data_IF_205387575631
#
_entry.id   IF_205387575631
#
_cell.length_a   1.000
_cell.length_b   1.000
_cell.length_c   1.000
_cell.angle_alpha   90.00
_cell.angle_beta   90.00
_cell.angle_gamma   90.00
#
_symmetry.space_group_name_H-M   'P 1'
#
loop_
_entity.id
_entity.type
_entity.pdbx_description
1 polymer ?
#
# COMPACT_ATOMS: atom_id res chain seq x y z
N UNK A 1 21.06 -25.66 26.49
CA UNK A 1 19.65 -24.62 26.23
C UNK A 1 19.67 -24.07 24.68
N UNK A 2 18.48 -23.71 24.46
CA UNK A 2 18.70 -23.58 22.86
C UNK A 2 18.24 -22.37 22.94
N UNK A 3 18.90 -21.74 21.98
CA UNK A 3 18.75 -20.49 21.81
C UNK A 3 17.45 -20.16 20.54
N UNK A 4 16.67 -19.50 21.20
CA UNK A 4 15.33 -19.25 20.36
C UNK A 4 15.73 -18.16 19.19
N UNK A 5 16.14 -18.25 17.75
CA UNK A 5 15.96 -17.52 17.09
C UNK A 5 15.09 -16.52 17.43
N UNK A 6 15.37 -15.14 16.95
CA UNK A 6 14.01 -13.97 16.48
C UNK A 6 13.43 -14.29 15.37
N UNK A 7 11.78 -14.81 15.75
CA UNK A 7 11.24 -14.48 14.42
C UNK A 7 11.14 -12.91 14.02
N UNK A 8 11.50 -13.06 12.90
CA UNK A 8 11.27 -11.49 12.02
C UNK A 8 9.93 -11.13 12.53
N UNK A 9 9.66 -9.84 12.86
CA UNK A 9 8.54 -9.02 13.49
C UNK A 9 7.86 -9.14 11.70
N UNK A 10 6.76 -9.84 12.27
CA UNK A 10 5.86 -9.55 10.32
C UNK A 10 5.46 -8.39 10.25
N UNK A 11 5.20 -8.13 8.78
CA UNK A 11 4.79 -6.56 8.25
C UNK A 11 3.83 -6.24 9.35
N UNK A 12 3.77 -4.54 9.72
CA UNK A 12 2.74 -4.04 10.43
C UNK A 12 1.06 -4.48 10.04
N UNK A 13 0.13 -4.50 11.04
CA UNK A 13 -0.82 -4.78 10.76
C UNK A 13 -2.02 -3.36 10.28
N UNK A 14 -2.37 -3.17 9.23
CA UNK A 14 -2.51 -1.78 8.88
C UNK A 14 -3.58 -1.37 9.02
N UNK A 15 -4.29 -1.97 10.28
CA UNK A 15 -5.61 -0.68 11.31
C UNK A 15 -6.49 -1.81 11.15
N UNK A 16 -7.33 -1.64 11.33
CA UNK A 16 -9.30 -2.08 11.30
C UNK A 16 -9.94 -1.62 9.95
N UNK A 17 -10.17 -2.96 9.41
CA UNK A 17 -10.56 -2.79 7.57
C UNK A 17 -11.66 -4.10 7.64
N UNK A 18 -12.47 -3.52 6.74
CA UNK A 18 -13.33 -4.17 6.18
C UNK A 18 -13.14 -4.43 4.72
N UNK A 19 -13.61 -5.95 3.94
CA UNK A 19 -13.38 -6.53 2.66
C UNK A 19 -14.97 -5.87 2.01
N UNK A 20 -13.90 -4.95 0.28
CA UNK A 20 -14.87 -4.27 -0.41
C UNK A 20 -14.71 -4.94 -1.62
N UNK A 21 -15.59 -5.63 -1.89
CA UNK A 21 -15.50 -6.70 -3.29
C UNK A 21 -16.40 -5.62 -4.66
N UNK A 22 -15.54 -6.05 -5.44
CA UNK A 22 -16.66 -5.41 -6.97
C UNK A 22 -16.10 -6.27 -7.92
N UNK A 23 -17.15 -6.41 -9.20
CA UNK A 23 -17.23 -7.01 -10.55
C UNK A 23 -16.63 -5.67 -11.07
N UNK A 24 -15.65 -6.03 -12.02
CA UNK A 24 -15.35 -4.97 -13.39
C UNK A 24 -14.48 -5.61 -14.21
N UNK A 25 -14.24 -5.26 -15.51
CA UNK A 25 -13.71 -5.84 -16.57
C UNK A 25 -12.07 -6.22 -16.47
N UNK A 26 -11.81 -7.25 -17.04
CA UNK A 26 -10.50 -7.89 -16.81
C UNK A 26 -9.39 -7.01 -16.78
N UNK A 27 -9.68 -5.84 -18.29
CA UNK A 27 -8.46 -5.18 -18.45
C UNK A 27 -8.52 -4.07 -17.56
N UNK A 28 -9.28 -3.64 -16.63
CA UNK A 28 -9.58 -2.83 -15.88
C UNK A 28 -8.50 -3.21 -14.71
N UNK A 29 -8.77 -4.40 -14.43
CA UNK A 29 -7.93 -5.29 -13.17
C UNK A 29 -6.22 -5.13 -13.32
N UNK A 30 -6.08 -5.70 -14.57
CA UNK A 30 -5.17 -5.31 -15.12
C UNK A 30 -4.42 -4.15 -15.12
N UNK A 31 -4.69 -2.93 -15.65
CA UNK A 31 -4.24 -1.89 -15.66
C UNK A 31 -4.26 -1.39 -14.14
N UNK A 32 -4.69 -1.73 -13.01
CA UNK A 32 -4.74 -1.06 -11.77
C UNK A 32 -3.46 -1.39 -11.04
N UNK A 33 -3.61 -3.26 -11.49
CA UNK A 33 -2.43 -3.88 -11.14
C UNK A 33 -0.80 -3.66 -11.83
N UNK A 34 -0.49 -2.99 -13.07
CA UNK A 34 0.38 -2.46 -13.47
C UNK A 34 1.06 -0.83 -13.07
N UNK A 35 -0.54 -0.02 -12.76
CA UNK A 35 -0.37 1.22 -12.16
C UNK A 35 0.34 0.98 -10.78
N UNK A 36 -0.20 0.29 -9.96
CA UNK A 36 0.29 0.13 -8.48
C UNK A 36 1.60 -0.46 -8.58
N UNK A 37 1.88 -0.99 -9.83
CA UNK A 37 3.49 -1.78 -9.54
C UNK A 37 4.62 -0.78 -9.90
N UNK A 38 4.21 0.31 -11.07
CA UNK A 38 4.63 1.50 -11.35
C UNK A 38 4.98 2.55 -10.29
N UNK A 39 3.94 2.89 -9.07
CA UNK A 39 3.78 3.33 -7.92
C UNK A 39 4.38 2.67 -6.95
N UNK A 40 4.72 1.43 -6.74
CA UNK A 40 5.71 1.09 -6.16
C UNK A 40 4.95 0.42 -4.65
N UNK A 41 3.21 0.47 -4.95
CA UNK A 41 2.27 -0.54 -4.29
C UNK A 41 1.60 -1.91 -4.61
N UNK A 42 1.05 -2.09 -3.77
CA UNK A 42 0.37 -3.39 -3.73
C UNK A 42 -0.75 -2.76 -4.80
N UNK A 43 -1.75 -3.43 -5.15
CA UNK A 43 -3.34 -2.93 -5.98
C UNK A 43 -3.67 -2.28 -5.05
N UNK A 44 -3.97 -3.00 -3.86
CA UNK A 44 -5.40 -2.67 -2.68
C UNK A 44 -4.53 -1.23 -2.45
N UNK A 45 -3.51 -1.03 -2.02
CA UNK A 45 -2.90 0.05 -1.66
C UNK A 45 -3.19 1.57 -2.74
N UNK A 46 -3.08 1.09 -4.34
CA UNK A 46 -3.23 1.63 -5.32
C UNK A 46 -4.33 2.76 -5.39
N UNK A 47 -5.17 1.03 -5.19
CA UNK A 47 -7.10 1.46 -5.14
C UNK A 47 -7.55 2.06 -3.88
N UNK A 48 -6.72 2.28 -3.17
CA UNK A 48 -7.22 3.29 -1.92
C UNK A 48 -7.11 4.53 -1.83
N UNK A 49 -5.76 4.55 -1.92
CA UNK A 49 -5.18 5.84 -2.78
C UNK A 49 -6.04 6.61 -4.21
N UNK A 50 -6.72 5.86 -4.75
CA UNK A 50 -7.79 6.57 -6.10
C UNK A 50 -8.54 6.68 -5.36
N UNK A 51 -9.15 5.65 -4.33
CA UNK A 51 -10.92 6.12 -3.54
C UNK A 51 -10.17 7.63 -2.37
N UNK A 52 -9.03 7.72 -1.99
CA UNK A 52 -9.07 8.54 -1.24
C UNK A 52 -8.61 9.61 -1.65
N UNK A 53 -7.95 10.25 -2.34
CA UNK A 53 -7.91 11.84 -3.48
C UNK A 53 -8.96 11.61 -3.72
N UNK A 54 -10.19 11.12 -4.35
CA UNK A 54 -11.07 11.11 -5.11
C UNK A 54 -12.36 11.76 -4.07
N UNK A 55 -12.18 10.88 -2.62
CA UNK A 55 -13.31 11.50 -1.95
C UNK A 55 -12.39 12.47 -0.76
N UNK A 56 -11.71 13.20 -0.80
CA UNK A 56 -10.83 13.94 0.19
C UNK A 56 -10.39 13.42 1.56
N UNK A 57 -9.91 12.42 1.49
CA UNK A 57 -9.66 10.91 2.66
C UNK A 57 -8.30 10.50 2.47
N UNK A 58 -7.39 11.42 1.74
CA UNK A 58 -6.03 10.96 1.49
C UNK A 58 -5.11 10.60 2.78
N UNK A 59 -5.37 11.06 4.18
CA UNK A 59 -4.94 10.62 5.22
C UNK A 59 -5.11 9.02 5.83
N UNK A 60 -6.05 8.28 4.73
CA UNK A 60 -6.52 6.95 5.36
C UNK A 60 -5.64 6.18 4.50
N UNK A 61 -4.79 6.72 3.28
CA UNK A 61 -4.19 6.10 2.17
C UNK A 61 -3.18 6.45 2.07
N UNK A 62 -1.92 5.46 1.44
CA UNK A 62 -0.77 6.16 0.60
C UNK A 62 -0.46 6.95 -0.37
N UNK A 63 -0.15 7.89 -0.19
CA UNK A 63 -0.10 9.31 -0.93
C UNK A 63 0.42 8.58 -2.44
N UNK A 64 -0.10 8.80 -3.77
CA UNK A 64 0.37 8.38 -5.23
C UNK A 64 1.37 9.40 -4.77
N UNK A 65 1.80 10.26 -4.62
CA UNK A 65 2.68 11.38 -5.08
C UNK A 65 3.72 11.31 -4.14
N UNK A 66 4.72 10.20 -3.31
CA UNK A 66 5.65 9.59 -1.90
C UNK A 66 6.91 10.03 -3.42
N UNK A 67 7.17 11.81 -2.46
CA UNK A 67 8.00 12.53 -2.79
C UNK A 67 9.61 11.51 -2.35
N UNK A 68 10.93 10.78 -2.60
CA UNK A 68 11.24 10.42 -1.54
C UNK A 68 12.12 11.23 -1.29
N UNK A 69 11.83 11.77 0.12
CA UNK A 69 12.70 12.08 0.88
C UNK A 69 14.12 11.67 1.22
N UNK A 70 15.32 12.40 0.75
CA UNK A 70 16.51 11.98 0.99
C UNK A 70 16.95 11.51 2.23
N UNK A 71 17.15 10.45 2.19
CA UNK A 71 17.57 9.94 3.49
C UNK A 71 18.88 11.17 4.25
N UNK A 72 18.73 11.48 5.10
CA UNK A 72 20.04 12.20 5.93
C UNK A 72 20.89 11.10 6.21
N UNK A 73 21.94 10.71 5.72
CA UNK A 73 22.49 9.65 6.90
C UNK A 73 23.34 10.34 7.85
N UNK A 74 22.81 10.08 9.21
CA UNK A 74 23.52 10.84 10.19
C UNK A 74 24.96 9.97 10.31
N UNK A 75 26.19 10.60 10.36
CA UNK A 75 27.36 10.51 9.92
C UNK A 75 27.96 10.34 11.41
#
# INVERSE_FOLDING_TARGET
>A
MAVMSSRKPGRPSKGHRVQYKVRLPIRLKEAAAEAARAHGMTETDYVAALIAANTGLEHLAPSLNQEVLPLQKSA
#
